data_IF_735076873802
#
_entry.id   IF_735076873802
#
_cell.length_a   1.000
_cell.length_b   1.000
_cell.length_c   1.000
_cell.angle_alpha   90.00
_cell.angle_beta   90.00
_cell.angle_gamma   90.00
#
_symmetry.space_group_name_H-M   'P 1'
#
loop_
_entity.id
_entity.type
_entity.pdbx_description
1 polymer ?
#
# COMPACT_ATOMS: atom_id res chain seq x y z
N UNK A 1 6.27 -12.19 14.04
CA UNK A 1 4.38 -11.68 14.44
C UNK A 1 3.53 -12.43 13.26
N UNK A 2 2.19 -12.60 13.67
CA UNK A 2 0.87 -12.92 12.44
C UNK A 2 1.37 -11.63 11.54
N UNK A 3 0.62 -11.89 10.36
CA UNK A 3 0.58 -10.40 9.71
C UNK A 3 -0.81 -10.01 10.11
N UNK A 4 -0.70 -8.34 9.69
CA UNK A 4 -1.86 -7.77 10.47
C UNK A 4 -3.00 -7.81 9.28
N UNK A 5 -4.56 -7.72 9.68
CA UNK A 5 -5.51 -7.92 8.81
C UNK A 5 -5.62 -6.46 8.40
N UNK A 6 -5.23 -6.39 7.13
CA UNK A 6 -5.56 -4.95 6.58
C UNK A 6 -4.99 -4.46 5.35
N UNK A 7 -4.93 -3.42 4.54
CA UNK A 7 -3.92 -3.07 3.62
C UNK A 7 -2.94 -1.59 4.10
N UNK A 8 -1.82 -1.70 4.19
CA UNK A 8 -1.12 -0.77 4.53
C UNK A 8 -1.28 0.33 3.65
N UNK A 9 -1.23 1.38 4.01
CA UNK A 9 -1.50 2.42 3.21
C UNK A 9 0.03 3.37 3.25
N UNK A 10 0.19 3.75 2.22
CA UNK A 10 1.45 4.62 2.18
C UNK A 10 0.72 6.06 1.46
N UNK A 11 1.10 6.96 1.68
CA UNK A 11 1.79 8.53 0.62
C UNK A 11 2.14 7.76 -0.40
N UNK A 12 2.48 9.08 -1.70
CA UNK A 12 2.78 8.60 -3.25
C UNK A 12 4.52 8.58 -2.72
N UNK A 13 5.03 8.72 -1.61
CA UNK A 13 6.53 8.66 -0.81
C UNK A 13 7.04 7.43 -0.63
N UNK A 14 5.59 6.59 -0.08
CA UNK A 14 6.21 5.14 0.50
C UNK A 14 6.10 4.35 -0.78
N UNK A 15 5.07 4.71 -1.58
CA UNK A 15 5.26 3.55 -2.23
C UNK A 15 6.70 3.05 -3.01
N UNK A 16 7.63 3.97 -3.11
CA UNK A 16 8.45 3.38 -3.60
C UNK A 16 9.37 2.19 -2.56
N UNK A 17 8.66 2.65 -1.69
CA UNK A 17 9.57 1.75 -0.41
C UNK A 17 8.67 0.16 -0.25
N UNK A 18 7.54 0.29 -0.79
CA UNK A 18 7.10 -0.54 -0.75
C UNK A 18 7.44 -1.18 -1.81
N UNK A 19 7.40 -0.99 -3.29
CA UNK A 19 7.65 -1.56 -4.40
C UNK A 19 9.00 -2.25 -3.82
N UNK A 20 10.26 -1.67 -3.12
CA UNK A 20 11.48 -2.16 -3.19
C UNK A 20 11.46 -3.40 -2.15
N UNK A 21 11.03 -3.31 -0.93
CA UNK A 21 10.72 -4.40 -0.19
C UNK A 21 9.66 -5.61 -0.82
N UNK A 22 8.69 -5.38 -1.72
CA UNK A 22 8.24 -6.84 -2.23
C UNK A 22 9.10 -8.05 -2.36
N UNK A 23 8.59 -9.19 -1.37
CA UNK A 23 8.97 -10.40 -1.63
C UNK A 23 8.67 -11.46 -2.32
N UNK A 24 7.70 -11.05 -2.81
CA UNK A 24 6.77 -11.86 -3.71
C UNK A 24 7.11 -12.52 -5.22
N UNK A 25 8.43 -11.84 -5.80
CA UNK A 25 9.46 -12.07 -6.75
C UNK A 25 8.95 -11.70 -8.23
N UNK A 26 7.90 -11.22 -8.06
CA UNK A 26 7.28 -10.24 -9.19
C UNK A 26 6.68 -9.23 -9.48
N UNK A 27 6.55 -8.34 -10.57
CA UNK A 27 5.68 -6.88 -10.57
C UNK A 27 4.54 -7.02 -9.56
N UNK A 28 4.54 -5.71 -9.27
CA UNK A 28 3.44 -5.21 -8.48
C UNK A 28 2.63 -4.26 -9.13
N UNK A 29 1.09 -4.17 -8.59
CA UNK A 29 0.61 -2.49 -8.75
C UNK A 29 0.67 -1.76 -7.92
N UNK A 30 0.45 -0.47 -8.49
CA UNK A 30 0.30 0.71 -7.58
C UNK A 30 -1.35 1.23 -7.92
N UNK A 31 -1.91 0.58 -6.76
CA UNK A 31 -3.39 1.73 -6.15
C UNK A 31 -3.48 2.86 -5.55
N UNK A 32 -4.07 3.70 -5.79
CA UNK A 32 -4.45 4.79 -5.39
C UNK A 32 -5.97 4.17 -4.34
N UNK A 33 -5.92 4.95 -3.07
CA UNK A 33 -7.47 4.85 -2.24
C UNK A 33 -8.16 6.00 -1.85
N UNK A 34 -8.72 6.61 -2.78
CA UNK A 34 -9.89 7.46 -2.12
C UNK A 34 -10.97 8.21 -0.73
N UNK A 35 -10.59 9.07 -0.62
CA UNK A 35 -11.36 9.14 0.68
C UNK A 35 -11.30 8.65 2.15
N UNK A 36 -9.84 8.83 2.35
CA UNK A 36 -9.15 8.28 3.27
C UNK A 36 -8.11 9.38 3.52
N UNK A 37 -8.23 9.45 5.42
CA UNK A 37 -7.07 10.70 5.25
C UNK A 37 -6.28 9.82 6.67
N UNK A 38 -5.25 10.63 6.84
CA UNK A 38 -4.55 10.37 7.85
C UNK A 38 -5.40 9.67 9.64
N UNK A 39 -6.55 10.52 9.50
CA UNK A 39 -7.39 9.96 10.91
C UNK A 39 -7.96 8.78 10.96
N UNK A 40 -8.46 7.99 9.52
CA UNK A 40 -8.51 6.54 9.16
C UNK A 40 -8.09 5.77 9.61
N UNK A 41 -6.27 5.93 9.85
CA UNK A 41 -5.00 5.00 9.97
C UNK A 41 -5.07 4.67 11.52
N UNK A 42 -4.46 3.21 11.52
CA UNK A 42 -4.20 2.82 12.64
C UNK A 42 -2.66 2.66 12.44
N UNK A 43 -2.08 2.78 13.72
CA UNK A 43 -0.22 2.69 13.64
C UNK A 43 -0.15 1.12 14.54
N UNK A 44 0.48 0.36 13.31
CA UNK A 44 1.02 -1.19 13.98
C UNK A 44 1.91 -1.53 15.02
N UNK A 45 1.73 -2.30 15.81
CA UNK A 45 2.92 -2.69 16.46
C UNK A 45 4.29 -2.15 16.37
N UNK A 46 4.38 -2.62 14.87
CA UNK A 46 5.84 -2.31 14.18
C UNK A 46 6.06 -0.70 13.79
N UNK A 47 4.84 -0.32 13.78
CA UNK A 47 5.35 1.43 13.60
C UNK A 47 4.58 1.85 11.74
N UNK A 48 3.92 0.86 11.23
CA UNK A 48 3.36 1.27 10.32
C UNK A 48 1.93 1.90 10.46
N UNK A 49 1.50 2.10 9.22
CA UNK A 49 0.48 2.87 9.22
C UNK A 49 -0.87 1.81 8.16
N UNK A 50 -2.13 1.38 8.76
CA UNK A 50 -3.18 0.65 7.87
C UNK A 50 -4.31 1.14 8.20
N UNK A 51 -5.28 0.88 7.18
CA UNK A 51 -6.56 0.88 6.93
C UNK A 51 -7.35 -0.41 8.21
N UNK A 52 -7.88 -0.63 9.08
CA UNK A 52 -8.68 -1.54 9.49
C UNK A 52 -10.30 -1.83 9.23
N UNK A 53 -10.04 -1.70 7.96
CA UNK A 53 -11.38 -2.29 7.18
C UNK A 53 -11.37 -2.40 5.87
N UNK A 54 -12.03 -3.00 5.07
CA UNK A 54 -12.13 -3.21 3.65
C UNK A 54 -12.16 -1.91 2.82
N UNK A 55 -11.85 -1.81 1.72
CA UNK A 55 -11.63 -0.88 0.81
C UNK A 55 -12.78 -1.21 -0.12
N UNK A 56 -13.54 -0.41 -0.43
CA UNK A 56 -14.37 -0.97 -1.25
C UNK A 56 -13.96 -0.33 -2.80
N UNK A 57 -14.30 -1.33 -3.96
CA UNK A 57 -13.91 -1.20 -4.72
C UNK A 57 -14.20 0.24 -5.76
N UNK A 58 -14.96 0.81 -5.53
CA UNK A 58 -15.26 2.23 -5.42
C UNK A 58 -14.34 3.25 -5.70
N UNK A 59 -13.70 3.30 -3.87
CA UNK A 59 -12.82 3.83 -3.42
C UNK A 59 -11.18 3.59 -4.02
N UNK A 60 -10.48 2.40 -5.02
CA UNK A 60 -9.89 2.00 -5.62
C UNK A 60 -9.63 2.37 -7.08
N UNK A 61 -8.09 3.02 -7.52
CA UNK A 61 -8.17 3.34 -9.02
C UNK A 61 -6.73 3.21 -8.99
N UNK A 62 -6.06 1.79 -10.01
CA UNK A 62 -5.42 1.51 -10.71
C UNK A 62 -4.39 3.00 -10.83
N UNK A 63 -3.43 3.10 -10.61
CA UNK A 63 -2.01 4.27 -11.21
C UNK A 63 -1.43 3.81 -11.77
N UNK A 64 -0.59 2.62 -11.69
CA UNK A 64 0.60 1.93 -12.47
C UNK A 64 0.92 0.29 -12.35
N UNK A 65 0.15 -0.24 -13.48
CA UNK A 65 0.73 -1.61 -13.26
C UNK A 65 1.87 -2.29 -13.61
N UNK A 66 2.53 -3.62 -13.00
CA UNK A 66 3.47 -4.32 -13.27
C UNK A 66 4.63 -3.21 -12.97
N UNK A 67 5.02 -3.22 -11.99
CA UNK A 67 6.08 -2.06 -11.64
C UNK A 67 7.11 -3.32 -10.75
N UNK A 68 8.60 -3.15 -11.77
CA UNK A 68 9.19 -4.04 -11.54
C UNK A 68 10.51 -3.05 -10.35
N UNK A 69 11.15 -3.66 -9.39
CA UNK A 69 12.19 -3.23 -8.18
C UNK A 69 13.02 -2.18 -9.03
N UNK A 70 13.37 -2.82 -10.41
CA UNK A 70 14.72 -2.32 -11.21
C UNK A 70 14.63 -1.23 -12.06
N UNK A 71 12.90 -0.90 -11.88
CA UNK A 71 12.28 0.28 -12.86
C UNK A 71 12.72 2.05 -12.42
N UNK A 72 13.60 2.59 -13.34
CA UNK A 72 13.47 3.72 -12.80
C UNK A 72 12.40 4.41 -12.79
N UNK A 73 12.03 5.65 -11.62
CA UNK A 73 10.98 6.19 -11.48
C UNK A 73 11.52 7.56 -12.15
#
# INVERSE_FOLDING_TARGET
>A
MPEQEGCFLGTDRDAEFFIRINNTGGPVDLWQVDGVTDGDLVESPEGFRYLPRRIPASQVRLVRQDITGDAPF
#
